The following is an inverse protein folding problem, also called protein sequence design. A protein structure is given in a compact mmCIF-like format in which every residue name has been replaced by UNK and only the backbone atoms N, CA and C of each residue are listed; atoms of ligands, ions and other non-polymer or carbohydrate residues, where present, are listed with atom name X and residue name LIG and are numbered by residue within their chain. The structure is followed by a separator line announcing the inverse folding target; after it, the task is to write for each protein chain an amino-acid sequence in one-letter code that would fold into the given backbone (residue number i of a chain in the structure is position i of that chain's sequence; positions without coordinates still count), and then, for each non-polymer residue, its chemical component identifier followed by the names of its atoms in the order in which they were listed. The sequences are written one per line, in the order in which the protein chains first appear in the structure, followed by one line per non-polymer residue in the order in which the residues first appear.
data_IF_025968827111
#
_entry.id   IF_025968827111
#
_cell.length_a   1.000
_cell.length_b   1.000
_cell.length_c   1.000
_cell.angle_alpha   90.00
_cell.angle_beta   90.00
_cell.angle_gamma   90.00
#
_symmetry.space_group_name_H-M   'P 1'
#
loop_
_entity.id
_entity.type
_entity.pdbx_description
1 polymer ?
#
# COMPACT_ATOMS: atom_id res chain seq x y z
N UNK A 1 8.82 26.28 -8.79
CA UNK A 1 9.99 25.30 -8.76
C UNK A 1 11.02 25.60 -10.36
N UNK A 2 11.90 24.95 -10.41
CA UNK A 2 12.65 24.95 -11.58
C UNK A 2 12.36 23.66 -12.02
N UNK A 3 12.32 23.66 -13.31
CA UNK A 3 12.21 21.96 -13.70
C UNK A 3 13.58 21.68 -13.70
N UNK A 4 13.96 20.35 -12.97
CA UNK A 4 15.02 19.78 -13.21
C UNK A 4 14.69 18.33 -14.51
N UNK A 5 13.69 17.80 -14.51
CA UNK A 5 13.63 16.78 -15.35
C UNK A 5 14.76 16.15 -16.53
N UNK A 6 15.42 16.94 -16.67
CA UNK A 6 16.44 16.80 -17.89
C UNK A 6 17.66 15.97 -16.92
N UNK A 7 17.75 15.78 -15.31
CA UNK A 7 18.64 15.22 -14.85
C UNK A 7 18.39 13.55 -13.96
N UNK A 8 17.18 13.41 -15.02
CA UNK A 8 16.44 12.09 -14.94
C UNK A 8 17.07 11.14 -14.82
N UNK A 9 17.96 10.58 -15.78
CA UNK A 9 18.72 9.29 -16.45
C UNK A 9 19.94 9.51 -14.83
N UNK A 10 20.61 10.44 -14.87
CA UNK A 10 21.70 10.61 -13.24
C UNK A 10 21.12 10.74 -12.17
N UNK A 11 20.05 10.81 -12.05
CA UNK A 11 19.17 10.99 -10.60
C UNK A 11 19.09 8.98 -10.80
N UNK A 12 18.41 8.59 -11.51
CA UNK A 12 17.98 7.01 -11.62
C UNK A 12 19.49 6.20 -11.52
N UNK A 13 20.96 6.91 -11.99
CA UNK A 13 21.93 6.51 -11.40
C UNK A 13 22.39 6.11 -9.90
N UNK A 14 21.46 7.44 -9.37
CA UNK A 14 22.16 7.42 -7.76
C UNK A 14 21.12 6.40 -6.92
N UNK A 15 19.92 5.49 -7.56
CA UNK A 15 19.14 4.79 -7.51
C UNK A 15 20.40 3.11 -6.19
N UNK A 16 21.60 3.22 -6.51
CA UNK A 16 22.33 2.16 -6.91
C UNK A 16 22.99 2.32 -4.57
N UNK A 17 22.83 4.19 -4.23
CA UNK A 17 23.24 4.20 -3.21
C UNK A 17 22.88 3.02 -2.26
N UNK A 18 23.83 3.09 -1.59
CA UNK A 18 23.26 2.12 0.25
C UNK A 18 22.78 3.06 1.11
N UNK A 19 22.83 4.36 1.19
CA UNK A 19 21.83 5.41 2.06
C UNK A 19 20.66 5.39 1.63
N UNK A 20 20.29 5.05 2.96
CA UNK A 20 18.53 5.31 3.12
C UNK A 20 18.10 6.59 2.40
N UNK A 21 18.49 7.52 3.18
CA UNK A 21 18.05 8.68 3.20
C UNK A 21 18.28 9.51 1.57
N UNK A 22 19.59 8.90 1.41
CA UNK A 22 19.62 9.49 -0.02
C UNK A 22 18.56 8.52 -1.30
N UNK A 23 18.39 7.85 -0.67
CA UNK A 23 17.36 6.85 -1.49
C UNK A 23 16.02 7.22 -1.61
N UNK A 24 15.60 7.80 -0.56
CA UNK A 24 14.26 8.79 -0.29
C UNK A 24 14.23 9.91 -1.40
N UNK A 25 15.31 10.40 -1.57
CA UNK A 25 15.52 11.72 -2.19
C UNK A 25 15.24 11.60 -3.45
N UNK A 26 16.40 10.41 -3.89
CA UNK A 26 16.01 9.91 -5.22
C UNK A 26 14.52 9.50 -5.98
N UNK A 27 13.98 8.47 -4.76
CA UNK A 27 12.89 7.99 -4.94
C UNK A 27 11.49 8.82 -5.17
N UNK A 28 11.48 9.77 -4.12
CA UNK A 28 10.92 11.49 -4.41
C UNK A 28 11.18 12.19 -5.83
N UNK A 29 11.95 12.33 -6.02
CA UNK A 29 12.31 12.55 -7.45
C UNK A 29 11.79 11.86 -8.39
N UNK A 30 11.87 10.42 -8.85
CA UNK A 30 11.45 9.35 -9.51
C UNK A 30 9.67 9.38 -10.12
N UNK A 31 8.96 10.05 -8.53
CA UNK A 31 7.68 9.94 -8.34
C UNK A 31 7.13 10.88 -9.00
N UNK A 32 8.13 12.55 -8.78
CA UNK A 32 7.30 13.48 -9.52
C UNK A 32 7.84 13.54 -10.85
N UNK A 33 8.84 13.26 -11.34
CA UNK A 33 9.11 13.32 -12.53
C UNK A 33 8.93 11.90 -13.63
N UNK A 34 8.30 10.73 -13.13
CA UNK A 34 8.13 9.63 -13.83
C UNK A 34 6.73 9.98 -15.03
N UNK A 35 6.26 10.90 -14.82
CA UNK A 35 4.94 10.82 -15.77
C UNK A 35 5.49 11.67 -17.31
N UNK A 36 6.11 12.98 -16.73
CA UNK A 36 7.31 13.26 -18.03
C UNK A 36 8.12 12.15 -18.48
N UNK A 37 8.82 11.57 -17.80
CA UNK A 37 9.59 10.72 -18.70
C UNK A 37 9.69 9.12 -18.30
N UNK A 38 8.57 8.54 -19.31
CA UNK A 38 7.80 7.49 -18.72
C UNK A 38 8.71 6.87 -19.37
N UNK A 39 9.84 6.51 -20.73
CA UNK A 39 10.49 5.09 -20.90
C UNK A 39 11.62 5.51 -19.91
N UNK A 40 12.25 6.40 -19.46
CA UNK A 40 12.74 6.40 -18.22
C UNK A 40 12.85 6.02 -16.67
N UNK A 41 11.15 6.33 -16.35
CA UNK A 41 11.30 5.58 -15.38
C UNK A 41 11.25 4.51 -15.21
N UNK A 42 10.62 3.92 -16.46
CA UNK A 42 11.09 1.89 -16.56
C UNK A 42 12.09 1.53 -16.64
N UNK A 43 13.45 2.03 -16.41
CA UNK A 43 14.93 1.80 -16.51
C UNK A 43 14.90 1.93 -14.62
N UNK A 44 14.01 2.44 -13.94
CA UNK A 44 13.99 2.56 -12.41
C UNK A 44 13.54 0.66 -11.62
N UNK A 45 12.69 0.26 -12.92
CA UNK A 45 11.92 -0.68 -12.04
C UNK A 45 12.50 -1.90 -11.67
N UNK A 46 13.89 -2.08 -12.26
CA UNK A 46 15.00 -2.99 -11.89
C UNK A 46 15.21 -2.94 -10.06
N UNK A 47 15.54 -1.82 -10.58
CA UNK A 47 16.33 -0.64 -8.56
C UNK A 47 14.76 -0.61 -7.44
N UNK A 48 13.88 -0.55 -8.17
CA UNK A 48 12.81 -0.81 -7.04
C UNK A 48 12.60 -2.41 -7.00
N UNK A 49 12.54 -3.32 -7.89
CA UNK A 49 12.14 -4.78 -7.17
C UNK A 49 13.08 -5.40 -6.52
N UNK A 50 14.63 -4.54 -6.70
CA UNK A 50 15.61 -5.00 -6.05
C UNK A 50 15.45 -4.85 -4.82
N UNK A 51 15.39 -3.61 -4.54
CA UNK A 51 15.15 -2.73 -3.01
C UNK A 51 13.86 -3.63 -2.35
N UNK A 52 12.49 -3.73 -3.35
CA UNK A 52 11.72 -4.42 -2.45
C UNK A 52 11.76 -6.08 -2.26
N UNK A 53 12.81 -6.36 -2.84
CA UNK A 53 13.08 -7.76 -2.36
C UNK A 53 14.73 -7.75 -1.14
N UNK A 54 15.31 -6.44 -0.69
CA UNK A 54 16.49 -6.54 0.32
C UNK A 54 15.65 -7.51 1.53
N UNK A 55 16.77 -8.29 1.87
CA UNK A 55 16.61 -9.59 2.88
C UNK A 55 16.85 -8.66 4.11
N UNK A 56 17.66 -7.86 4.60
CA UNK A 56 17.87 -7.27 5.81
C UNK A 56 17.17 -6.18 5.97
N UNK A 57 16.45 -4.84 5.34
CA UNK A 57 16.04 -3.73 5.62
C UNK A 57 14.73 -3.49 5.13
N UNK A 58 13.58 -3.88 5.78
CA UNK A 58 12.25 -3.73 6.08
C UNK A 58 11.93 -2.48 5.52
N UNK A 59 12.62 -1.34 5.95
CA UNK A 59 12.24 0.04 5.44
C UNK A 59 12.59 0.18 4.45
N UNK A 60 13.73 -0.20 3.38
CA UNK A 60 13.91 -0.41 1.81
C UNK A 60 13.18 -0.99 1.25
N UNK A 61 12.22 -2.33 1.83
CA UNK A 61 11.52 -2.86 1.02
C UNK A 61 10.10 -2.11 1.19
N UNK A 62 9.74 -1.16 2.50
CA UNK A 62 8.59 -0.77 2.50
C UNK A 62 8.47 0.48 1.49
N UNK A 63 10.10 1.08 1.59
CA UNK A 63 9.65 2.30 0.35
C UNK A 63 9.76 2.33 -0.88
N UNK A 64 10.13 1.03 -1.53
CA UNK A 64 10.72 0.46 -2.66
C UNK A 64 9.08 0.20 -3.21
N UNK A 65 8.14 -0.45 -2.60
CA UNK A 65 6.64 -0.81 -2.93
C UNK A 65 5.90 0.34 -2.72
N UNK A 66 6.39 1.21 -1.77
CA UNK A 66 5.67 2.55 -1.50
C UNK A 66 5.71 3.31 -2.77
N UNK A 67 6.82 3.52 -2.67
CA UNK A 67 7.15 4.23 -4.08
C UNK A 67 6.58 4.24 -6.05
N UNK A 68 6.74 2.41 -5.82
CA UNK A 68 6.12 1.92 -7.10
C UNK A 68 4.70 1.98 -7.50
N UNK A 69 3.70 2.09 -5.96
CA UNK A 69 2.81 2.64 -5.80
C UNK A 69 2.25 3.70 -5.86
N UNK A 70 3.15 5.00 -5.91
CA UNK A 70 2.89 6.62 -6.18
C UNK A 70 3.21 6.68 -7.59
N UNK A 71 3.95 6.04 -8.01
CA UNK A 71 4.08 6.53 -9.62
C UNK A 71 3.04 5.68 -10.42
N UNK A 72 1.87 6.89 -11.15
CA UNK A 72 0.77 6.28 -11.65
C UNK A 72 1.28 5.91 -13.16
N UNK A 73 1.29 5.13 -13.46
CA UNK A 73 1.96 4.78 -14.61
C UNK A 73 1.55 3.22 -15.17
N UNK A 74 0.41 2.94 -16.06
CA UNK A 74 0.41 1.79 -15.94
C UNK A 74 0.82 0.79 -16.48
N UNK A 75 1.80 1.30 -17.18
CA UNK A 75 3.29 -0.10 -17.55
C UNK A 75 3.88 -0.27 -16.31
N UNK A 76 3.74 0.41 -15.00
CA UNK A 76 4.44 0.20 -14.09
C UNK A 76 3.61 -0.86 -12.81
N UNK A 77 2.08 -0.87 -13.21
CA UNK A 77 1.40 -1.55 -12.49
C UNK A 77 1.87 -3.23 -12.39
N UNK A 78 2.00 -3.37 -13.62
CA UNK A 78 2.15 -5.16 -13.29
C UNK A 78 3.11 -5.70 -12.87
N UNK A 79 4.32 -4.29 -12.53
CA UNK A 79 6.01 -4.60 -12.17
C UNK A 79 5.90 -4.65 -10.77
N UNK A 80 4.50 -3.82 -10.18
CA UNK A 80 4.20 -3.80 -8.64
C UNK A 80 3.46 -5.06 -7.80
N UNK A 81 2.62 -5.58 -8.85
CA UNK A 81 1.75 -6.91 -8.45
C UNK A 81 2.79 -7.79 -7.54
N UNK A 82 3.52 -8.53 -8.20
CA UNK A 82 4.35 -9.51 -7.08
C UNK A 82 5.40 -9.35 -6.20
N UNK A 83 6.01 -7.72 -5.75
CA UNK A 83 6.18 -7.28 -4.75
C UNK A 83 5.38 -6.93 -3.81
N UNK A 84 3.96 -6.44 -4.03
CA UNK A 84 2.92 -5.96 -3.67
C UNK A 84 2.42 -6.89 -2.68
N UNK A 85 2.59 -8.42 -3.72
CA UNK A 85 1.41 -9.43 -2.98
C UNK A 85 3.04 -10.04 -2.01
N UNK A 86 4.13 -10.11 -2.45
CA UNK A 86 4.84 -10.21 -1.11
C UNK A 86 4.92 -9.47 -0.22
N UNK A 87 5.04 -8.44 -0.15
CA UNK A 87 4.96 -7.10 0.96
C UNK A 87 3.62 -7.34 1.83
N UNK A 88 2.78 -7.93 1.52
CA UNK A 88 1.06 -8.34 2.16
C UNK A 88 1.60 -9.54 3.34
N UNK A 89 2.75 -10.64 3.36
CA UNK A 89 3.38 -11.50 3.64
C UNK A 89 4.31 -11.14 4.56
N UNK A 90 5.17 -9.95 4.51
CA UNK A 90 5.94 -9.86 5.07
C UNK A 90 6.59 -9.91 6.50
N UNK A 91 7.58 -10.57 7.05
CA UNK A 91 8.04 -10.72 8.41
C UNK A 91 7.87 -9.29 9.49
N UNK A 92 7.83 -8.05 8.49
CA UNK A 92 7.91 -6.72 9.55
C UNK A 92 6.56 -6.31 9.06
N UNK A 93 5.87 -6.05 10.27
CA UNK A 93 4.18 -4.91 10.26
C UNK A 93 4.49 -4.34 9.66
N UNK A 94 5.73 -3.13 9.40
CA UNK A 94 5.42 -2.28 8.48
C UNK A 94 5.57 -1.82 7.04
N UNK A 95 5.96 -3.10 6.65
CA UNK A 95 6.26 -3.24 5.49
C UNK A 95 4.75 -3.91 5.00
N UNK A 96 3.88 -4.93 5.55
CA UNK A 96 2.34 -5.27 5.84
C UNK A 96 1.58 -4.30 5.34
N UNK A 97 1.72 -3.34 7.03
CA UNK A 97 1.05 -1.70 6.68
C UNK A 97 1.17 -1.06 5.65
N UNK A 98 2.46 -1.37 5.15
CA UNK A 98 2.53 -0.43 3.96
C UNK A 98 1.78 -0.76 2.47
N UNK A 99 1.89 -1.94 2.56
CA UNK A 99 1.49 -3.05 1.26
C UNK A 99 -0.31 -2.07 1.33
N UNK A 100 -1.16 -2.85 2.73
CA UNK A 100 -2.46 -2.17 2.47
C UNK A 100 -2.73 -1.06 1.63
N UNK A 101 -1.48 -0.16 2.24
CA UNK A 101 -2.02 1.53 1.33
C UNK A 101 -1.70 1.53 -0.01
N UNK A 102 -0.70 0.93 -0.19
CA UNK A 102 -0.41 0.39 -1.60
C UNK A 102 -1.62 -0.17 -2.24
N UNK A 103 -2.21 -1.08 -2.00
CA UNK A 103 -3.26 -1.54 -2.49
C UNK A 103 -4.46 -0.90 -2.95
N UNK A 104 -4.54 0.23 -1.97
CA UNK A 104 -6.00 1.27 -2.10
C UNK A 104 -5.71 2.20 -2.93
N UNK A 105 -3.79 2.61 -3.50
CA UNK A 105 -3.20 3.50 -4.26
C UNK A 105 -3.26 2.60 -5.43
N UNK A 106 -3.10 1.64 -5.99
CA UNK A 106 -3.05 0.38 -7.25
C UNK A 106 -4.49 0.88 -7.81
N UNK A 107 -5.89 0.79 -6.74
CA UNK A 107 -7.12 0.20 -6.96
C UNK A 107 -7.23 1.86 -7.47
N UNK A 108 -6.86 3.26 -7.24
CA UNK A 108 -7.27 4.64 -8.17
C UNK A 108 -7.06 4.40 -9.36
N UNK A 109 -5.77 3.89 -10.13
CA UNK A 109 -5.14 3.52 -10.98
C UNK A 109 -5.94 2.59 -12.03
N UNK A 110 -6.26 1.77 -11.69
CA UNK A 110 -6.70 0.21 -11.63
C UNK A 110 -7.82 -0.80 -10.91
N UNK A 111 -8.75 -0.53 -11.24
CA UNK A 111 -9.76 -1.15 -10.13
C UNK A 111 -10.19 -2.52 -10.99
N UNK A 112 -9.41 -2.74 -11.87
CA UNK A 112 -9.96 -4.36 -12.19
C UNK A 112 -8.78 -5.03 -11.98
N UNK A 113 -7.89 -4.95 -11.94
CA UNK A 113 -6.38 -5.41 -11.85
C UNK A 113 -6.49 -5.96 -10.06
N UNK A 114 -7.16 -4.87 -9.08
CA UNK A 114 -7.01 -5.28 -7.94
C UNK A 114 -7.76 -6.69 -8.01
N UNK A 115 -9.21 -5.94 -8.36
CA UNK A 115 -9.73 -7.11 -8.24
C UNK A 115 -9.47 -8.57 -8.84
N UNK A 116 -9.38 -8.46 -10.25
CA UNK A 116 -9.03 -10.10 -10.63
C UNK A 116 -7.46 -10.54 -9.72
N UNK A 117 -6.71 -9.96 -9.83
CA UNK A 117 -5.62 -10.00 -8.67
C UNK A 117 -5.70 -10.38 -7.42
N UNK A 118 -6.89 -10.44 -6.80
CA UNK A 118 -7.63 -10.52 -5.68
C UNK A 118 -7.17 -10.17 -4.60
N UNK A 119 -6.52 -8.71 -4.82
CA UNK A 119 -6.00 -7.84 -3.71
C UNK A 119 -7.21 -7.75 -2.55
N UNK A 120 -8.39 -7.30 -3.05
CA UNK A 120 -9.33 -7.45 -2.20
C UNK A 120 -9.19 -8.50 -0.54
N UNK A 121 -9.23 -9.62 -1.60
CA UNK A 121 -9.56 -10.85 -0.50
C UNK A 121 -8.24 -10.98 0.30
N UNK A 122 -6.69 -10.36 -0.28
CA UNK A 122 -5.92 -9.87 0.75
C UNK A 122 -6.04 -9.01 1.75
N UNK A 123 -6.74 -7.86 1.60
CA UNK A 123 -6.77 -7.09 2.55
C UNK A 123 -8.04 -7.62 3.14
N UNK A 124 -9.07 -8.44 2.89
CA UNK A 124 -10.02 -8.81 4.19
C UNK A 124 -9.02 -10.00 5.27
N UNK A 125 -8.10 -10.79 4.22
CA UNK A 125 -7.23 -11.49 5.20
C UNK A 125 -6.52 -10.85 6.36
N UNK A 126 -6.20 -9.78 5.99
CA UNK A 126 -4.91 -8.56 6.83
C UNK A 126 -5.26 -8.01 8.01
N UNK A 127 -7.60 -8.28 7.98
CA UNK A 127 -7.90 -7.67 9.02
C UNK A 127 -8.06 -8.49 10.28
N UNK A 128 -7.24 -9.78 9.92
CA UNK A 128 -6.63 -10.83 10.91
C UNK A 128 -5.68 -10.35 11.83
N UNK A 129 -4.85 -9.59 10.49
CA UNK A 129 -3.30 -9.66 11.02
C UNK A 129 -2.94 -9.52 12.56
N UNK A 130 -1.72 -9.76 12.96
CA UNK A 130 -1.09 -9.86 14.81
C UNK A 130 -0.84 -8.36 15.38
N UNK A 131 -0.51 -7.98 14.35
CA UNK A 131 -0.63 -6.21 14.21
C UNK A 131 -1.33 -5.06 14.23
N UNK A 132 -1.72 -4.47 15.44
CA UNK A 132 -3.06 -3.59 15.29
C UNK A 132 -3.15 -2.31 14.25
N UNK A 133 -1.31 -2.42 13.73
CA UNK A 133 -1.60 -1.13 13.24
C UNK A 133 -1.32 -1.61 11.65
N UNK A 134 -1.46 -2.97 11.11
CA UNK A 134 -1.77 -3.37 9.55
C UNK A 134 -3.45 -3.50 9.58
N UNK A 135 -3.91 -4.33 10.55
CA UNK A 135 -5.45 -4.16 10.95
C UNK A 135 -6.07 -3.01 10.43
N UNK A 136 -5.83 -1.63 11.41
CA UNK A 136 -6.19 -0.37 11.53
C UNK A 136 -5.74 0.05 10.20
N UNK A 137 -4.98 -0.01 9.54
CA UNK A 137 -4.66 0.45 7.99
C UNK A 137 -5.08 -0.50 6.79
N UNK A 138 -5.61 -1.47 6.97
CA UNK A 138 -6.27 -3.03 6.02
C UNK A 138 -7.91 -1.91 6.43
N UNK A 139 -8.24 -1.97 7.44
CA UNK A 139 -9.89 -1.45 7.37
C UNK A 139 -9.95 0.08 6.80
N UNK A 140 -8.58 0.93 7.00
CA UNK A 140 -8.79 1.97 6.01
C UNK A 140 -8.87 2.28 4.73
N UNK A 141 -7.96 1.31 4.22
CA UNK A 141 -7.79 0.88 2.48
C UNK A 141 -9.59 0.15 2.15
N UNK A 142 -9.95 -0.45 2.53
CA UNK A 142 -11.17 -1.06 2.62
C UNK A 142 -12.36 0.36 2.45
N UNK A 143 -11.99 0.47 3.70
CA UNK A 143 -13.07 1.88 3.20
C UNK A 143 -12.86 2.97 1.86
N UNK A 144 -12.02 3.66 1.80
CA UNK A 144 -10.99 4.09 0.82
C UNK A 144 -11.34 3.75 -0.51
N UNK A 145 -11.53 2.43 -0.54
CA UNK A 145 -11.63 1.25 -2.35
C UNK A 145 -13.13 1.40 -2.02
N UNK A 146 -13.87 1.12 -1.14
CA UNK A 146 -15.56 0.94 -1.11
C UNK A 146 -16.20 2.25 -1.08
N UNK A 147 -15.57 3.69 -1.12
CA UNK A 147 -16.16 5.08 -1.14
C UNK A 147 -15.95 5.29 -2.52
N UNK A 148 -14.48 4.87 -3.11
CA UNK A 148 -14.31 5.15 -4.68
C UNK A 148 -15.38 4.11 -5.52
N UNK A 149 -15.35 2.73 -4.89
CA UNK A 149 -16.46 1.79 -6.12
C UNK A 149 -17.53 2.11 -5.80
N UNK A 150 -18.33 2.83 -5.01
CA UNK A 150 -19.34 3.10 -4.71
C UNK A 150 -20.05 1.55 -4.12
N UNK A 151 -19.30 0.75 -3.54
CA UNK A 151 -19.34 -0.90 -3.05
C UNK A 151 -18.91 -0.83 -1.67
N UNK A 152 -19.69 -1.84 -1.06
CA UNK A 152 -19.01 -2.02 0.17
C UNK A 152 -18.02 -3.18 0.25
N UNK A 153 -16.95 -3.01 0.25
CA UNK A 153 -15.89 -4.56 0.22
C UNK A 153 -15.47 -4.57 1.72
N UNK A 154 -15.54 -3.71 2.52
CA UNK A 154 -15.39 -4.06 4.09
C UNK A 154 -16.64 -4.47 4.78
N UNK A 155 -16.87 -6.35 4.83
CA UNK A 155 -18.35 -6.51 5.12
C UNK A 155 -18.04 -6.96 6.61
N UNK A 156 -18.54 -6.23 7.31
CA UNK A 156 -18.76 -6.27 8.87
C UNK A 156 -19.49 -7.92 8.82
N UNK A 157 -19.09 -8.95 9.86
CA UNK A 157 -19.46 -9.66 10.42
C UNK A 157 -18.90 -9.78 11.31
N UNK A 158 -19.53 -10.92 12.81
CA UNK A 158 -19.01 -11.33 13.94
C UNK A 158 -17.42 -11.48 13.82
N UNK A 159 -16.84 -12.66 12.71
CA UNK A 159 -15.94 -13.10 13.00
C UNK A 159 -14.97 -11.42 12.70
N UNK A 160 -15.18 -10.77 11.97
CA UNK A 160 -14.80 -9.76 11.48
C UNK A 160 -14.73 -8.47 12.70
N UNK A 161 -15.86 -8.52 13.83
CA UNK A 161 -15.81 -7.18 14.62
C UNK A 161 -15.07 -8.27 15.70
N UNK A 162 -14.84 -9.52 15.89
CA UNK A 162 -14.45 -9.95 17.62
C UNK A 162 -13.03 -9.70 16.25
N UNK A 163 -12.54 -9.48 15.35
CA UNK A 163 -11.20 -9.33 15.11
C UNK A 163 -10.22 -7.76 15.37
N UNK A 164 -11.51 -6.52 15.24
CA UNK A 164 -11.67 -5.62 15.17
C UNK A 164 -11.51 -4.85 16.96
N UNK A 165 -12.25 -5.88 17.41
CA UNK A 165 -12.37 -5.23 18.96
C UNK A 165 -11.10 -5.00 19.64
N UNK A 166 -10.47 -6.33 19.38
CA UNK A 166 -9.03 -6.27 20.34
C UNK A 166 -7.92 -4.96 19.28
N UNK A 167 -7.67 -4.76 18.13
CA UNK A 167 -6.98 -4.27 17.76
C UNK A 167 -7.28 -2.50 18.00
N UNK A 168 -8.62 -2.16 18.07
CA UNK A 168 -9.10 -0.91 18.72
C UNK A 168 -8.34 -0.23 19.77
N UNK A 169 -8.16 -0.94 20.82
CA UNK A 169 -7.36 -0.34 22.32
C UNK A 169 -5.84 -0.57 21.64
N UNK A 170 -5.75 -0.92 20.66
CA UNK A 170 -4.10 -1.27 20.30
C UNK A 170 -3.45 0.05 19.59
N UNK A 171 -4.78 0.26 18.81
CA UNK A 171 -4.59 1.52 17.62
C UNK A 171 -4.13 2.64 17.79
N UNK A 172 -3.45 3.63 17.06
CA UNK A 172 -3.60 5.15 17.05
C UNK A 172 -4.82 5.51 17.32
N UNK A 173 -4.97 6.80 17.29
CA UNK A 173 -6.38 7.75 17.29
C UNK A 173 -6.84 7.44 15.74
N UNK A 174 -5.88 7.97 15.07
CA UNK A 174 -6.39 7.74 13.65
C UNK A 174 -6.47 6.23 13.24
N UNK A 175 -6.11 4.88 13.74
CA UNK A 175 -6.46 3.73 13.47
C UNK A 175 -8.15 3.88 14.17
N UNK A 176 -8.41 4.02 15.51
CA UNK A 176 -9.40 3.52 16.29
C UNK A 176 -10.72 4.80 15.34
N UNK A 177 -10.34 5.81 14.80
CA UNK A 177 -11.22 6.51 14.23
C UNK A 177 -12.10 5.66 13.08
N UNK A 178 -10.90 4.96 12.29
CA UNK A 178 -11.36 4.07 11.06
C UNK A 178 -12.40 2.69 11.22
N UNK A 179 -11.74 2.31 12.76
CA UNK A 179 -12.80 1.15 13.17
C UNK A 179 -13.69 1.43 13.51
N UNK A 180 -14.13 2.71 14.42
CA UNK A 180 -15.27 3.25 14.86
C UNK A 180 -16.79 3.19 13.61
N UNK A 181 -15.66 4.34 12.82
CA UNK A 181 -16.63 4.21 11.61
C UNK A 181 -17.25 3.26 10.95
N UNK A 182 -16.30 2.42 10.55
CA UNK A 182 -16.81 1.21 10.21
C UNK A 182 -17.82 0.40 10.98
N UNK A 183 -17.96 0.56 12.42
CA UNK A 183 -18.73 -0.05 12.97
C UNK A 183 -19.87 0.60 13.36
N UNK A 184 -19.66 2.26 13.08
CA UNK A 184 -21.26 3.23 12.85
C UNK A 184 -21.86 2.38 11.74
N UNK A 185 -21.62 2.23 10.45
CA UNK A 185 -22.56 1.81 9.33
C UNK A 185 -22.42 0.00 9.79
N UNK A 186 -22.78 -0.16 10.79
CA UNK A 186 -22.69 -1.64 10.29
C UNK A 186 -24.43 -1.97 11.28
N UNK A 187 -24.71 -3.28 10.49
CA UNK A 187 -26.39 -3.35 11.13
C UNK A 187 -26.85 -4.56 10.91
N UNK A 188 -26.61 -4.86 12.40
CA UNK A 188 -26.82 -6.18 13.11
C UNK A 188 -28.22 -7.19 12.38
N UNK A 189 -27.91 -8.51 11.49
CA UNK A 189 -28.43 -8.85 10.73
C UNK A 189 -29.52 -9.81 11.51
N UNK A 190 -29.26 -9.88 12.53
CA UNK A 190 -30.62 -10.45 13.67
C UNK A 190 -30.56 -9.55 15.04
N UNK A 191 -31.48 -9.23 15.92
CA UNK A 191 -31.29 -8.62 16.88
C UNK A 191 -31.17 -9.12 18.38
N UNK A 192 -29.84 -9.91 18.07
CA UNK A 192 -29.31 -10.95 19.25
C UNK A 192 -27.96 -10.89 19.23
N UNK A 193 -27.55 -9.69 18.37
CA UNK A 193 -25.89 -9.51 18.53
C UNK A 193 -25.44 -7.79 19.80
#
# INVERSE_FOLDING_TARGET
GTDVSSLFPDVVNCMQTSSLDLKKLVYLYVINYAKAQPDLAILAIHSFRKDANDPHNPLLRALAVRTMGCIRLEQMTEYLLEPLRRSCKDSDAYVRKTATICIAKLFDINPELVEDQGFIDILRHMLGDSNPMVVANAVASLCEISTTARRNYLQLNEDVISKLLPALNECSEWGQTFILDSFASYEPRDGSE
#
